data_IF_761741428913
#
_entry.id   IF_761741428913
#
_cell.length_a   1.000
_cell.length_b   1.000
_cell.length_c   1.000
_cell.angle_alpha   90.00
_cell.angle_beta   90.00
_cell.angle_gamma   90.00
#
_symmetry.space_group_name_H-M   'P 1'
#
loop_
_entity.id
_entity.type
_entity.pdbx_description
1 polymer ?
#
# COMPACT_ATOMS: atom_id res chain seq x y z
N UNK A 1 7.60 -3.85 4.55
CA UNK A 1 6.40 -2.87 5.37
C UNK A 1 5.96 -2.67 3.35
N UNK A 2 4.67 -2.28 3.57
CA UNK A 2 4.12 -1.66 2.91
C UNK A 2 3.01 -0.61 3.18
N UNK A 3 3.31 0.57 2.32
CA UNK A 3 2.04 1.78 2.64
C UNK A 3 1.41 1.90 1.49
N UNK A 4 0.07 2.81 1.57
CA UNK A 4 -0.34 2.94 0.27
C UNK A 4 -0.52 4.26 0.95
N UNK A 5 -0.61 5.32 -0.15
CA UNK A 5 -0.74 6.89 -0.14
C UNK A 5 -1.84 7.23 -1.25
N UNK A 6 -3.12 8.18 -0.79
CA UNK A 6 -4.06 8.58 -1.44
C UNK A 6 -2.99 10.00 -2.59
N UNK A 7 -2.82 9.98 -3.54
CA UNK A 7 -2.17 11.07 -3.99
C UNK A 7 -2.61 12.25 -4.19
N UNK A 8 -4.05 12.54 -4.37
CA UNK A 8 -4.75 13.80 -4.18
C UNK A 8 -4.57 14.27 -2.63
N UNK A 9 -5.08 13.87 -1.64
CA UNK A 9 -5.39 14.03 -0.25
C UNK A 9 -3.59 14.19 0.40
N UNK A 10 -2.56 13.48 -0.13
CA UNK A 10 -0.96 12.81 0.07
C UNK A 10 -1.91 12.09 1.63
N UNK A 11 -2.26 11.85 2.16
CA UNK A 11 -2.89 11.06 3.43
C UNK A 11 -2.43 9.81 3.20
N UNK A 12 -1.33 8.93 4.18
CA UNK A 12 -1.51 7.44 4.33
C UNK A 12 -3.00 6.83 4.20
N UNK A 13 -3.31 6.38 3.60
CA UNK A 13 -4.48 5.22 3.42
C UNK A 13 -5.01 4.11 3.86
N UNK A 14 -3.47 3.19 3.50
CA UNK A 14 -3.60 1.73 4.44
C UNK A 14 -2.05 1.52 5.23
N UNK A 15 -0.97 0.69 5.36
CA UNK A 15 -0.21 0.56 5.99
C UNK A 15 -0.05 -0.80 6.53
N UNK A 16 1.16 -1.82 5.95
CA UNK A 16 1.49 -3.02 6.69
C UNK A 16 2.51 -3.35 7.11
N UNK A 17 3.13 -3.34 8.35
CA UNK A 17 4.75 -4.19 9.00
C UNK A 17 4.92 -6.08 9.30
N UNK A 18 5.98 -5.94 8.96
CA UNK A 18 6.38 -7.61 9.15
C UNK A 18 7.91 -7.59 9.24
N UNK A 19 8.30 -8.36 10.13
CA UNK A 19 9.67 -8.78 10.04
C UNK A 19 10.35 -9.69 8.59
N UNK A 20 9.37 -10.06 7.75
CA UNK A 20 10.05 -10.04 6.36
C UNK A 20 9.08 -9.71 5.25
N UNK A 21 9.75 -9.40 3.93
CA UNK A 21 9.18 -9.02 2.59
C UNK A 21 8.01 -10.01 2.45
N UNK A 22 6.89 -9.59 2.82
CA UNK A 22 6.05 -11.02 1.98
C UNK A 22 4.58 -9.94 1.58
N UNK A 23 3.98 -11.02 0.70
CA UNK A 23 2.69 -10.07 0.03
C UNK A 23 1.88 -10.08 0.44
N UNK A 24 1.51 -10.77 2.04
CA UNK A 24 0.57 -10.70 2.68
C UNK A 24 0.34 -8.93 3.30
N UNK A 25 1.85 -7.87 3.77
CA UNK A 25 1.96 -7.32 4.25
C UNK A 25 1.32 -6.33 2.53
N UNK A 26 1.39 -6.44 1.46
CA UNK A 26 0.93 -5.54 0.34
C UNK A 26 -0.83 -5.68 0.39
N UNK A 27 -1.21 -6.91 0.35
CA UNK A 27 -3.01 -6.99 0.67
C UNK A 27 -3.37 -6.45 2.14
N UNK A 28 -2.24 -6.73 3.11
CA UNK A 28 -3.31 -5.95 4.05
C UNK A 28 -3.43 -4.36 4.04
N UNK A 29 -2.32 -3.97 3.52
CA UNK A 29 -2.05 -1.96 3.03
C UNK A 29 -2.97 -1.73 2.66
N UNK A 30 -3.66 -2.57 1.01
CA UNK A 30 -4.24 -2.30 0.04
C UNK A 30 -5.71 -2.38 0.72
N UNK A 31 -6.08 -3.64 1.50
CA UNK A 31 -7.04 -3.75 2.48
C UNK A 31 -7.56 -2.82 2.76
N UNK A 32 -6.57 -2.41 3.71
CA UNK A 32 -7.29 -0.92 4.69
C UNK A 32 -7.19 0.00 3.75
N UNK A 33 -6.68 0.27 3.03
CA UNK A 33 -7.05 1.96 1.68
C UNK A 33 -7.99 1.65 1.67
N UNK A 34 -8.55 0.66 0.92
CA UNK A 34 -9.90 0.18 -0.28
C UNK A 34 -10.73 0.11 0.83
N UNK A 35 -10.56 0.01 1.92
CA UNK A 35 -11.95 -0.19 3.14
C UNK A 35 -11.69 1.35 3.53
N UNK A 36 -10.97 1.82 3.98
CA UNK A 36 -11.32 3.55 3.99
C UNK A 36 -11.49 4.51 3.11
N UNK A 37 -10.98 4.34 1.90
CA UNK A 37 -11.20 5.11 0.96
C UNK A 37 -12.64 4.85 0.11
N UNK A 38 -13.23 3.92 0.22
CA UNK A 38 -14.15 3.38 -0.86
C UNK A 38 -14.46 3.53 -2.03
N UNK A 39 -13.01 3.39 -2.85
CA UNK A 39 -13.12 4.32 -3.98
C UNK A 39 -14.13 3.94 -4.83
N UNK A 40 -14.42 4.74 -5.84
CA UNK A 40 -15.70 4.44 -7.19
C UNK A 40 -14.30 3.57 -8.12
N UNK A 41 -15.28 3.21 -9.04
CA UNK A 41 -14.81 2.06 -10.36
C UNK A 41 -14.26 3.39 -10.91
N UNK A 42 -12.81 2.61 -11.66
CA UNK A 42 -12.02 3.06 -12.10
C UNK A 42 -10.59 3.93 -11.59
N UNK A 43 -10.31 3.46 -10.03
CA UNK A 43 -9.31 4.34 -9.25
C UNK A 43 -7.81 3.15 -9.86
N UNK A 44 -7.30 4.11 -10.42
CA UNK A 44 -5.81 3.61 -10.34
C UNK A 44 -4.85 3.15 -9.48
N UNK A 45 -4.43 1.44 -8.95
CA UNK A 45 -3.25 1.34 -8.15
C UNK A 45 -2.13 2.03 -9.00
N UNK A 46 -1.51 2.63 -7.97
CA UNK A 46 0.34 2.52 -9.20
C UNK A 46 0.87 1.74 -7.90
N UNK A 47 2.23 0.86 -8.21
CA UNK A 47 2.85 0.32 -7.88
C UNK A 47 4.15 0.55 -8.22
N UNK A 48 5.44 1.49 -7.59
CA UNK A 48 6.37 1.68 -8.02
C UNK A 48 7.43 0.64 -7.74
N UNK A 49 7.33 -0.53 -8.99
CA UNK A 49 8.14 -1.54 -9.13
C UNK A 49 10.00 -0.99 -8.89
N UNK A 50 10.44 -0.32 -7.49
CA UNK A 50 11.78 -0.57 -7.43
C UNK A 50 12.16 -1.11 -6.88
N UNK A 51 13.25 -1.37 -6.58
CA UNK A 51 14.35 -2.63 -6.01
C UNK A 51 14.19 -2.59 -4.78
N UNK A 52 13.88 -4.09 -4.21
CA UNK A 52 13.81 -4.17 -2.73
C UNK A 52 14.99 -4.10 -2.01
N UNK A 53 14.85 -2.99 -1.41
CA UNK A 53 15.77 -2.67 -0.29
C UNK A 53 15.86 -3.62 0.53
N UNK A 54 16.31 -4.68 1.00
CA UNK A 54 16.48 -6.12 2.05
C UNK A 54 17.93 -4.84 2.58
N UNK A 55 17.66 -4.19 3.51
CA UNK A 55 18.79 -4.10 4.48
C UNK A 55 19.46 -5.24 5.17
N UNK A 56 20.54 -4.86 5.20
CA UNK A 56 21.43 -5.67 5.80
C UNK A 56 21.68 -5.19 7.52
#
# INVERSE_FOLDING_TARGET
MSVLIDVYSRKIVGWAMGRRMQDKLVTEAFNQAYNREKPKEGVIVHTDQASQYTGA
#
